data_IF_494494229666
#
_entry.id   IF_494494229666
#
_cell.length_a   1.000
_cell.length_b   1.000
_cell.length_c   1.000
_cell.angle_alpha   90.00
_cell.angle_beta   90.00
_cell.angle_gamma   90.00
#
_symmetry.space_group_name_H-M   'P 1'
#
loop_
_entity.id
_entity.type
_entity.pdbx_description
1 polymer ?
#
# COMPACT_ATOMS: atom_id res chain seq x y z
N UNK A 1 8.59 10.90 0.13
CA UNK A 1 8.32 9.89 0.44
C UNK A 1 6.94 9.84 -0.30
N UNK A 2 6.54 9.07 -1.57
CA UNK A 2 4.91 8.58 -1.34
C UNK A 2 4.33 7.67 -0.63
N UNK A 3 3.20 8.02 -0.48
CA UNK A 3 1.89 7.01 -0.21
C UNK A 3 1.24 6.57 -0.50
N UNK A 4 0.63 5.28 -0.62
CA UNK A 4 -0.20 4.42 -0.82
C UNK A 4 -1.10 3.95 0.14
N UNK A 5 -2.85 4.80 -0.02
CA UNK A 5 -3.86 4.46 0.95
C UNK A 5 -4.41 3.55 0.23
N UNK A 6 -4.30 1.83 1.23
CA UNK A 6 -5.34 0.85 0.69
C UNK A 6 -7.15 1.56 1.54
N UNK A 7 -8.15 0.75 0.68
CA UNK A 7 -9.39 0.84 0.73
C UNK A 7 -9.50 0.03 2.31
N UNK A 8 -10.37 0.68 3.24
CA UNK A 8 -11.31 -0.15 4.12
C UNK A 8 -11.03 -1.57 4.25
N UNK A 9 -10.40 -2.33 4.99
CA UNK A 9 -10.10 -3.94 5.14
C UNK A 9 -9.65 -4.70 4.29
N UNK A 10 -8.64 -3.98 3.23
CA UNK A 10 -7.74 -4.34 2.41
C UNK A 10 -5.96 -4.53 2.83
N UNK A 11 -6.11 -4.39 4.32
CA UNK A 11 -5.02 -4.15 5.03
C UNK A 11 -4.83 -5.58 5.67
N UNK A 12 -5.59 -6.55 5.49
CA UNK A 12 -5.96 -7.89 6.17
C UNK A 12 -4.83 -8.90 5.27
N UNK A 13 -4.81 -8.73 4.25
CA UNK A 13 -3.45 -9.62 3.19
C UNK A 13 -2.13 -8.61 4.05
N UNK A 14 -1.87 -7.71 4.07
CA UNK A 14 -0.80 -7.06 4.41
C UNK A 14 -0.44 -7.61 6.31
N UNK A 15 -1.81 -7.54 6.94
CA UNK A 15 -1.35 -7.61 8.08
C UNK A 15 -1.00 -9.45 8.46
N UNK A 16 -1.78 -10.32 7.84
CA UNK A 16 -0.76 -11.74 7.68
C UNK A 16 0.39 -11.86 6.82
N UNK A 17 1.16 -10.92 6.67
CA UNK A 17 2.17 -10.59 5.59
C UNK A 17 2.29 -11.17 4.12
N UNK A 18 0.71 -11.01 3.67
CA UNK A 18 0.76 -11.77 2.15
C UNK A 18 1.98 -10.22 1.79
N UNK A 19 3.28 -10.29 0.54
CA UNK A 19 3.52 -9.62 0.40
C UNK A 19 3.74 -8.47 -1.24
N UNK A 20 1.74 -8.98 -1.55
CA UNK A 20 2.18 -8.15 -2.88
C UNK A 20 0.39 -7.26 -2.52
N UNK A 21 0.09 -6.07 -2.89
CA UNK A 21 -0.62 -4.69 -2.81
C UNK A 21 -1.43 -5.17 -4.38
N UNK A 22 -2.19 -5.47 -4.12
CA UNK A 22 -3.06 -5.24 -5.94
C UNK A 22 -3.83 -4.10 -6.08
N UNK A 23 -3.76 -3.42 -7.56
CA UNK A 23 -4.34 -2.45 -7.58
C UNK A 23 -6.26 -1.96 -7.30
N UNK A 24 -6.60 -2.74 -7.01
CA UNK A 24 -7.68 -3.16 -6.16
C UNK A 24 -8.03 -2.89 -4.95
N UNK A 25 -6.79 -3.22 -4.41
CA UNK A 25 -6.69 -2.51 -2.64
C UNK A 25 -6.27 -1.47 -2.39
N UNK A 26 -5.68 -0.50 -3.90
CA UNK A 26 -5.36 0.71 -3.71
C UNK A 26 -6.78 1.65 -3.28
N UNK A 27 -7.15 3.05 -2.53
CA UNK A 27 -7.80 3.76 -2.80
C UNK A 27 -7.33 5.20 -3.42
N UNK A 28 -6.10 5.54 -3.21
CA UNK A 28 -5.19 6.66 -3.46
C UNK A 28 -3.79 6.37 -3.24
N UNK A 29 -3.23 6.99 -3.93
CA UNK A 29 -1.62 7.25 -4.13
C UNK A 29 -1.43 6.79 -5.48
N UNK A 30 -0.28 6.94 -5.63
CA UNK A 30 1.01 6.03 -7.17
C UNK A 30 2.54 6.79 -7.00
N UNK A 31 3.28 6.14 -7.63
CA UNK A 31 5.01 6.13 -7.57
C UNK A 31 5.38 6.23 -8.89
N UNK A 32 6.58 6.80 -9.19
CA UNK A 32 7.15 6.37 -10.55
C UNK A 32 7.68 4.69 -10.16
N UNK A 33 8.59 3.75 -11.19
CA UNK A 33 8.85 2.91 -11.39
C UNK A 33 9.80 2.19 -10.34
N UNK A 34 9.61 1.12 -9.57
CA UNK A 34 10.70 0.76 -8.11
C UNK A 34 10.52 2.10 -7.37
N UNK A 35 9.88 2.86 -7.40
CA UNK A 35 10.03 4.05 -6.19
C UNK A 35 9.88 3.51 -4.91
N UNK A 36 10.51 3.66 -3.67
CA UNK A 36 10.02 3.19 -2.08
C UNK A 36 8.87 3.80 -1.62
N UNK A 37 7.96 3.33 -1.91
CA UNK A 37 6.73 3.92 -0.30
C UNK A 37 6.34 3.82 0.48
N UNK A 38 5.11 4.30 0.86
CA UNK A 38 4.88 4.37 2.49
C UNK A 38 3.10 3.37 2.12
N UNK A 39 3.37 2.46 3.11
CA UNK A 39 2.01 1.97 2.75
C UNK A 39 1.26 2.31 3.76
N UNK A 40 -0.12 2.49 3.82
CA UNK A 40 -1.00 2.88 5.25
C UNK A 40 -2.26 2.24 4.77
N UNK A 41 -3.27 1.83 6.13
CA UNK A 41 -4.58 1.49 6.24
C UNK A 41 -5.00 2.96 5.86
N UNK A 42 -6.43 2.76 5.51
CA UNK A 42 -7.61 3.59 5.24
C UNK A 42 -7.89 4.47 6.72
N UNK A 43 -6.78 3.98 8.13
CA UNK A 43 -7.39 4.95 9.55
C UNK A 43 -6.05 5.44 9.55
N UNK A 44 -4.60 5.67 8.18
CA UNK A 44 -3.87 5.96 8.61
C UNK A 44 -2.40 5.23 9.32
N UNK A 45 -2.91 3.80 9.60
CA UNK A 45 -2.15 2.98 9.82
C UNK A 45 -0.85 2.36 9.39
N UNK A 46 0.59 2.94 9.56
CA UNK A 46 1.67 2.13 8.79
C UNK A 46 1.08 0.59 9.15
N UNK A 47 1.74 0.14 7.57
CA UNK A 47 1.59 -1.33 7.41
C UNK A 47 2.96 -1.74 6.54
N UNK A 48 3.88 -0.78 6.22
CA UNK A 48 5.03 -1.29 5.86
C UNK A 48 5.76 -0.47 4.79
N UNK A 49 6.85 -0.84 4.32
CA UNK A 49 7.53 -0.01 2.99
C UNK A 49 6.95 -1.23 2.06
N UNK A 50 6.94 -0.98 0.43
CA UNK A 50 7.07 -1.35 -0.53
C UNK A 50 7.34 -0.94 -1.47
N UNK A 51 8.14 -1.85 -3.22
CA UNK A 51 8.75 -0.81 -4.04
C UNK A 51 6.91 -0.71 -5.12
N UNK A 52 7.20 0.55 -5.48
CA UNK A 52 5.83 0.07 -6.25
C UNK A 52 5.88 -0.36 -7.91
N UNK A 53 4.88 -0.50 -8.67
CA UNK A 53 5.02 -1.19 -10.05
C UNK A 53 3.68 -0.89 -10.62
N UNK A 54 3.82 0.57 -11.35
CA UNK A 54 2.35 0.95 -12.48
C UNK A 54 1.93 -0.31 -13.24
#
# INVERSE_FOLDING_TARGET
MKTIRLRAGKERSLLRRHPWIFESAIARGGADAGETVRVESDSGQFLGWAAFSP
#
